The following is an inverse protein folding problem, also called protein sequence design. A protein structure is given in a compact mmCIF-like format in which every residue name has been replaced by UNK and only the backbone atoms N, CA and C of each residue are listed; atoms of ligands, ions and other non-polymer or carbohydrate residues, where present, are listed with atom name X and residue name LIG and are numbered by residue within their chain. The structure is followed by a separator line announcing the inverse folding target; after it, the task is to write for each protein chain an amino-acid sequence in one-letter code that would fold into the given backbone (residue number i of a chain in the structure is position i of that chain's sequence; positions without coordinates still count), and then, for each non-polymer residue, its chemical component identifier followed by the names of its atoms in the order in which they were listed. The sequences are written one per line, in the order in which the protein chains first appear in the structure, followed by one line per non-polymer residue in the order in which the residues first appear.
data_IF_023086143751
#
_entry.id   IF_023086143751
#
_cell.length_a   1.000
_cell.length_b   1.000
_cell.length_c   1.000
_cell.angle_alpha   90.00
_cell.angle_beta   90.00
_cell.angle_gamma   90.00
#
_symmetry.space_group_name_H-M   'P 1'
#
loop_
_entity.id
_entity.type
_entity.pdbx_description
1 polymer ?
#
# COMPACT_ATOMS: atom_id res chain seq x y z
N UNK A 1 23.91 11.30 -23.16
CA UNK A 1 23.35 11.18 -24.24
C UNK A 1 21.87 10.62 -23.74
N UNK A 2 20.92 11.55 -24.50
CA UNK A 2 19.75 11.21 -23.64
C UNK A 2 19.36 9.79 -23.51
N UNK A 3 18.55 9.38 -23.04
CA UNK A 3 17.76 8.00 -22.46
C UNK A 3 16.40 8.64 -23.36
N UNK A 4 16.23 8.72 -24.59
CA UNK A 4 14.66 9.46 -25.50
C UNK A 4 14.20 8.27 -24.81
N UNK A 5 13.17 8.49 -23.82
CA UNK A 5 12.13 7.79 -22.98
C UNK A 5 11.03 8.11 -24.37
N UNK A 6 11.11 6.96 -25.24
CA UNK A 6 10.16 6.94 -26.30
C UNK A 6 8.78 6.21 -25.99
N UNK A 7 7.99 7.97 -25.59
CA UNK A 7 6.21 7.43 -25.57
C UNK A 7 5.67 6.22 -25.21
N UNK A 8 6.10 6.20 -23.62
CA UNK A 8 5.41 5.54 -23.08
C UNK A 8 3.81 5.69 -23.40
N UNK A 9 2.82 5.55 -23.83
CA UNK A 9 1.14 6.36 -23.79
C UNK A 9 0.61 5.78 -23.00
N UNK A 10 0.78 7.41 -21.54
CA UNK A 10 0.05 7.51 -20.65
C UNK A 10 -1.58 6.94 -21.43
N UNK A 11 -1.83 5.77 -21.22
CA UNK A 11 -2.95 5.06 -21.37
C UNK A 11 -4.25 6.29 -21.73
N UNK A 12 -4.76 6.74 -22.70
CA UNK A 12 -6.05 7.36 -22.37
C UNK A 12 -6.96 7.15 -21.91
N UNK A 13 -7.52 7.71 -20.80
CA UNK A 13 -8.78 8.21 -19.62
C UNK A 13 -9.64 7.72 -20.83
N UNK A 14 -10.63 6.72 -20.60
CA UNK A 14 -12.35 6.65 -22.06
C UNK A 14 -13.02 7.87 -21.17
N UNK A 15 -12.82 8.25 -20.06
CA UNK A 15 -14.29 8.57 -19.26
C UNK A 15 -13.94 9.81 -18.87
N UNK A 16 -12.95 10.76 -19.61
CA UNK A 16 -13.01 12.25 -19.83
C UNK A 16 -13.25 13.47 -21.04
N UNK A 17 -14.02 14.40 -20.86
CA UNK A 17 -13.99 14.91 -21.36
C UNK A 17 -12.59 15.16 -22.25
N UNK A 18 -12.64 15.71 -23.53
CA UNK A 18 -11.27 15.50 -23.82
C UNK A 18 -10.83 16.66 -23.57
N UNK A 19 -11.12 18.09 -23.74
CA UNK A 19 -10.51 19.00 -22.75
C UNK A 19 -9.34 19.02 -21.23
N UNK A 20 -10.05 18.22 -20.55
CA UNK A 20 -9.58 17.53 -19.50
C UNK A 20 -9.02 16.79 -19.57
N UNK A 21 -8.98 15.56 -20.19
CA UNK A 21 -8.30 14.42 -20.68
C UNK A 21 -6.65 15.25 -20.88
N UNK A 22 -6.93 16.12 -21.92
CA UNK A 22 -5.48 16.53 -22.83
C UNK A 22 -5.06 17.05 -21.44
N UNK A 23 -5.68 18.56 -20.83
CA UNK A 23 -4.99 18.86 -19.61
C UNK A 23 -4.07 17.97 -18.80
N UNK A 24 -5.07 17.19 -17.98
CA UNK A 24 -4.18 16.01 -17.30
C UNK A 24 -2.95 15.56 -17.95
N UNK A 25 -3.05 14.93 -19.41
CA UNK A 25 -2.13 14.34 -19.99
C UNK A 25 -1.06 15.25 -19.94
N UNK A 26 -0.95 16.50 -19.85
CA UNK A 26 0.03 17.87 -20.17
C UNK A 26 0.49 18.00 -18.99
N UNK A 27 -0.29 18.15 -17.85
CA UNK A 27 0.35 17.96 -16.43
C UNK A 27 1.05 16.56 -15.85
N UNK A 28 0.85 15.70 -16.41
CA UNK A 28 1.60 14.59 -15.93
C UNK A 28 2.82 14.37 -17.05
N UNK A 29 2.71 14.73 -18.00
CA UNK A 29 3.90 14.88 -18.72
C UNK A 29 4.63 15.45 -18.29
N UNK A 30 4.36 17.01 -17.71
CA UNK A 30 5.08 17.99 -17.29
C UNK A 30 5.79 17.51 -16.08
N UNK A 31 5.57 16.18 -15.25
CA UNK A 31 5.63 15.97 -14.20
C UNK A 31 7.06 15.03 -14.68
N UNK A 32 7.32 14.08 -15.78
CA UNK A 32 7.99 13.39 -16.45
C UNK A 32 9.46 14.33 -16.81
N UNK A 33 8.86 15.21 -17.39
CA UNK A 33 9.73 16.06 -17.87
C UNK A 33 10.59 16.58 -17.25
N UNK A 34 9.93 16.76 -16.42
CA UNK A 34 10.91 17.82 -14.70
C UNK A 34 11.56 16.84 -13.93
N UNK A 35 11.80 14.98 -14.16
CA UNK A 35 11.82 14.53 -13.07
C UNK A 35 13.48 14.57 -13.06
N UNK A 36 13.98 14.18 -11.70
CA UNK A 36 15.30 14.03 -11.89
C UNK A 36 15.34 12.58 -10.87
N UNK A 37 17.23 12.27 -11.03
CA UNK A 37 17.69 11.03 -10.31
C UNK A 37 17.42 11.44 -9.06
N UNK A 38 17.74 10.43 -7.95
CA UNK A 38 17.73 10.41 -6.27
C UNK A 38 19.13 10.84 -6.00
N UNK A 39 19.36 12.17 -5.43
CA UNK A 39 20.04 12.70 -4.78
C UNK A 39 20.88 11.47 -3.83
N UNK A 40 22.45 11.45 -3.30
CA UNK A 40 22.67 10.41 -2.91
C UNK A 40 22.28 10.95 -1.10
N UNK A 41 21.91 11.65 -0.84
CA UNK A 41 21.04 11.82 0.70
C UNK A 41 19.54 11.30 0.51
N UNK A 42 18.37 11.42 -0.70
CA UNK A 42 17.25 10.65 -1.26
C UNK A 42 17.15 9.26 -0.59
N UNK A 43 19.00 8.25 -1.33
CA UNK A 43 18.81 7.26 -1.50
C UNK A 43 18.86 6.43 -0.43
N UNK A 44 19.24 7.24 0.45
CA UNK A 44 19.39 6.78 1.83
C UNK A 44 18.73 6.97 2.52
N UNK A 45 17.74 7.99 2.53
CA UNK A 45 16.53 8.13 3.45
C UNK A 45 15.66 7.07 2.73
N UNK A 46 15.45 6.62 1.30
CA UNK A 46 14.91 5.79 1.11
C UNK A 46 15.29 4.39 1.57
N UNK A 47 16.44 4.08 1.30
CA UNK A 47 16.45 2.97 2.09
C UNK A 47 16.38 2.71 4.03
N UNK A 48 16.57 3.74 4.28
CA UNK A 48 16.03 3.70 5.58
C UNK A 48 14.40 3.75 5.80
N UNK A 49 13.40 4.40 4.79
CA UNK A 49 12.19 4.79 4.45
C UNK A 49 11.87 2.83 4.25
N UNK A 50 12.24 2.25 3.83
CA UNK A 50 12.11 0.90 3.55
C UNK A 50 12.24 -0.23 4.45
N UNK A 51 13.11 0.16 5.24
CA UNK A 51 12.94 -0.88 6.64
C UNK A 51 12.08 -0.84 7.60
N UNK A 52 11.36 0.27 7.40
CA UNK A 52 10.32 1.73 8.63
C UNK A 52 8.88 0.75 8.27
N UNK A 53 8.94 -0.12 7.11
CA UNK A 53 7.32 -0.54 6.49
C UNK A 53 7.49 -1.75 7.40
N UNK A 54 6.08 -2.54 6.81
CA UNK A 54 5.67 -3.94 7.33
C UNK A 54 6.13 -5.04 6.25
N UNK A 55 7.49 -4.87 5.70
CA UNK A 55 7.94 -5.50 4.41
C UNK A 55 8.06 -6.80 4.78
N UNK A 56 8.24 -7.56 6.62
CA UNK A 56 8.15 -9.07 6.27
C UNK A 56 6.46 -9.89 6.45
N UNK A 57 5.45 -8.62 6.01
CA UNK A 57 3.90 -9.24 5.80
C UNK A 57 3.55 -9.32 4.38
N UNK A 58 3.57 -10.69 4.11
CA UNK A 58 2.94 -10.98 3.07
C UNK A 58 1.56 -10.43 2.52
N UNK A 59 0.69 -10.48 1.60
CA UNK A 59 -0.71 -10.24 0.75
C UNK A 59 -1.36 -11.44 1.24
N UNK A 60 -0.39 -12.69 2.07
CA UNK A 60 -1.28 -14.02 2.07
C UNK A 60 -1.75 -13.92 3.75
N UNK A 61 -1.01 -13.58 5.04
CA UNK A 61 -0.83 -13.14 6.03
C UNK A 61 -1.64 -12.39 6.35
N UNK A 62 -2.05 -10.88 5.50
CA UNK A 62 -2.79 -9.70 5.37
C UNK A 62 -3.75 -10.52 5.66
N UNK A 63 -4.01 -11.42 4.25
CA UNK A 63 -5.66 -12.05 4.33
C UNK A 63 -6.16 -13.24 5.64
N UNK A 64 -5.22 -14.12 5.81
CA UNK A 64 -5.55 -14.51 7.18
C UNK A 64 -5.42 -13.73 8.28
N UNK A 65 -4.56 -12.88 8.79
CA UNK A 65 -5.27 -11.73 9.75
C UNK A 65 -6.50 -11.03 9.85
N UNK A 66 -7.02 -10.55 8.67
CA UNK A 66 -8.49 -10.26 8.49
C UNK A 66 -9.59 -10.94 8.70
N UNK A 67 -9.04 -12.24 8.28
CA UNK A 67 -10.10 -13.20 8.36
C UNK A 67 -10.41 -14.14 9.79
N UNK A 68 -8.90 -13.68 10.53
CA UNK A 68 -8.97 -14.39 11.58
C UNK A 68 -9.54 -13.53 12.87
N UNK A 69 -9.61 -12.07 12.35
CA UNK A 69 -10.38 -11.02 13.29
C UNK A 69 -11.79 -11.20 12.84
N UNK A 70 -12.60 -11.69 11.95
CA UNK A 70 -13.45 -11.61 11.57
C UNK A 70 -14.21 -13.11 12.83
N UNK A 71 -13.16 -14.17 12.76
CA UNK A 71 -13.76 -15.41 13.24
C UNK A 71 -13.40 -15.49 15.05
N UNK A 72 -12.20 -14.83 15.58
CA UNK A 72 -12.06 -14.43 17.07
C UNK A 72 -12.26 -13.02 17.42
N UNK A 73 -12.60 -11.93 16.59
CA UNK A 73 -12.53 -10.44 17.19
C UNK A 73 -11.11 -9.86 17.69
N UNK A 74 -11.46 -8.90 17.78
CA UNK A 74 -10.12 -7.97 17.31
C UNK A 74 -9.32 -8.24 18.56
N UNK A 75 -10.15 -8.58 19.84
CA UNK A 75 -8.43 -8.29 20.79
C UNK A 75 -8.15 -10.27 21.28
N UNK A 76 -8.50 -11.04 20.55
CA UNK A 76 -8.38 -12.47 20.41
C UNK A 76 -6.94 -12.82 20.14
N UNK A 77 -5.80 -12.00 20.16
CA UNK A 77 -4.72 -11.91 19.22
C UNK A 77 -4.07 -13.08 19.64
N UNK A 78 -4.43 -14.35 20.47
CA UNK A 78 -3.61 -15.26 20.32
C UNK A 78 -4.12 -16.63 20.00
N UNK A 79 -5.55 -16.40 19.43
CA UNK A 79 -6.50 -16.84 18.39
C UNK A 79 -5.92 -16.71 16.75
N UNK A 80 -5.63 -15.42 16.99
CA UNK A 80 -5.30 -14.77 15.85
C UNK A 80 -3.89 -15.19 15.10
N UNK A 81 -2.79 -15.30 16.22
CA UNK A 81 -1.71 -15.59 15.96
C UNK A 81 -1.32 -17.20 15.19
N UNK A 82 -2.34 -18.11 15.93
CA UNK A 82 -1.83 -19.51 15.48
C UNK A 82 -2.97 -19.54 14.06
N UNK A 83 -3.72 -18.56 13.21
CA UNK A 83 -3.84 -18.67 11.98
C UNK A 83 -2.97 -18.32 11.21
N UNK A 84 -1.38 -17.78 11.77
CA UNK A 84 -0.53 -17.20 10.45
C UNK A 84 0.63 -17.85 10.98
N UNK A 85 0.58 -19.18 10.16
CA UNK A 85 1.94 -20.17 10.70
C UNK A 85 3.00 -19.43 10.64
N UNK A 86 3.23 -18.14 10.03
CA UNK A 86 4.72 -17.92 10.07
C UNK A 86 5.15 -16.21 11.18
N UNK A 87 3.92 -15.95 11.67
CA UNK A 87 4.11 -15.11 12.65
C UNK A 87 4.64 -15.24 13.85
N UNK A 88 4.79 -14.52 14.80
CA UNK A 88 4.60 -15.14 16.41
C UNK A 88 3.82 -14.31 16.63
N UNK A 89 2.90 -14.38 18.09
CA UNK A 89 2.30 -13.14 18.41
C UNK A 89 2.71 -12.18 19.11
N UNK A 90 3.98 -11.77 19.27
CA UNK A 90 4.62 -10.31 19.27
C UNK A 90 4.57 -10.03 18.38
N UNK A 91 4.77 -10.32 16.65
CA UNK A 91 4.44 -9.52 15.79
C UNK A 91 3.23 -9.23 15.21
N UNK A 92 2.06 -10.69 15.66
CA UNK A 92 0.64 -10.30 15.49
C UNK A 92 0.21 -8.95 16.41
N UNK A 93 0.61 -8.52 17.61
CA UNK A 93 0.40 -7.37 18.32
C UNK A 93 0.54 -6.11 18.02
N UNK A 94 2.36 -5.95 17.70
CA UNK A 94 2.55 -5.22 16.58
C UNK A 94 2.02 -4.46 15.45
N UNK A 95 1.94 -5.35 14.69
CA UNK A 95 0.96 -5.36 13.53
C UNK A 95 -0.46 -5.14 13.66
N UNK A 96 -1.49 -6.15 14.41
CA UNK A 96 -2.31 -5.34 15.00
C UNK A 96 -2.22 -4.15 15.56
N UNK A 97 -2.02 -3.44 16.06
CA UNK A 97 -2.31 -2.59 16.79
C UNK A 97 -1.78 -0.82 15.42
N UNK A 98 -0.48 -1.16 14.60
CA UNK A 98 -0.65 -0.40 13.48
C UNK A 98 -1.96 -0.28 12.43
N UNK A 99 -2.42 -2.17 12.59
CA UNK A 99 -3.48 -2.15 11.28
C UNK A 99 -4.81 -1.18 11.95
N UNK A 100 -5.26 -1.51 12.93
CA UNK A 100 -6.47 -0.68 13.74
C UNK A 100 -6.20 0.54 13.70
N UNK A 101 -4.76 1.45 13.67
CA UNK A 101 -4.50 2.57 13.93
C UNK A 101 -4.45 3.28 12.39
N UNK A 102 -4.26 2.56 11.83
CA UNK A 102 -4.18 3.28 10.49
C UNK A 102 -4.93 2.26 8.78
N UNK A 103 -6.25 2.07 9.65
CA UNK A 103 -6.90 0.92 8.62
C UNK A 103 -7.47 1.97 7.61
N UNK A 104 -8.05 3.40 7.95
CA UNK A 104 -8.12 4.14 7.14
C UNK A 104 -7.35 4.29 5.52
N UNK A 105 -6.50 4.46 5.26
CA UNK A 105 -5.10 3.98 5.13
C UNK A 105 -5.16 3.11 3.37
N UNK A 106 -6.08 1.99 4.00
CA UNK A 106 -6.33 0.53 3.31
C UNK A 106 -7.62 1.77 2.26
N UNK A 107 -7.31 1.34 0.45
CA UNK A 107 -8.32 1.18 -0.15
C UNK A 107 -9.12 0.63 -0.22
N UNK A 108 -9.50 -0.61 0.84
CA UNK A 108 -10.27 -1.02 0.84
C UNK A 108 -10.67 -1.20 2.36
N UNK A 109 -10.66 -0.42 2.70
CA UNK A 109 -10.82 -0.09 4.27
C UNK A 109 -12.43 -0.78 4.85
N UNK A 110 -13.07 0.27 4.31
CA UNK A 110 -15.00 0.17 4.54
C UNK A 110 -15.38 -1.24 4.35
N UNK A 111 -14.78 -2.07 3.21
CA UNK A 111 -15.13 -3.67 3.01
C UNK A 111 -14.26 -4.40 4.04
N UNK A 112 -13.36 -4.19 4.23
CA UNK A 112 -12.51 -5.15 5.65
C UNK A 112 -13.15 -5.08 6.62
N UNK A 113 -13.35 -3.47 7.73
CA UNK A 113 -13.93 -2.77 8.50
C UNK A 113 -15.34 -3.87 8.22
N UNK A 114 -16.06 -3.92 7.26
CA UNK A 114 -17.29 -4.06 7.23
C UNK A 114 -17.63 -5.88 6.92
N UNK A 115 -16.55 -6.32 7.05
CA UNK A 115 -16.16 -7.87 6.83
C UNK A 115 -15.81 -8.49 8.60
N UNK A 116 -15.14 -7.83 9.42
CA UNK A 116 -14.47 -7.93 10.74
C UNK A 116 -15.89 -7.64 11.74
N UNK A 117 -16.54 -6.69 11.62
CA UNK A 117 -17.76 -6.45 11.99
C UNK A 117 -19.48 -7.26 11.89
N UNK A 118 -19.42 -8.12 11.16
CA UNK A 118 -20.52 -9.17 10.99
C UNK A 118 -20.63 -9.73 12.12
#
# INVERSE_FOLDING_TARGET
MMMSFSSAFAQKQPDLPPKEAEKKQKEEQKKIDSAVALTDAEIVEKTELLTQGQGNWSRREFQQFVKANEKYGRNDLENIAKEIDTKTLAEVEEYSKVFWERLDELSDHDRILATIEK
#
